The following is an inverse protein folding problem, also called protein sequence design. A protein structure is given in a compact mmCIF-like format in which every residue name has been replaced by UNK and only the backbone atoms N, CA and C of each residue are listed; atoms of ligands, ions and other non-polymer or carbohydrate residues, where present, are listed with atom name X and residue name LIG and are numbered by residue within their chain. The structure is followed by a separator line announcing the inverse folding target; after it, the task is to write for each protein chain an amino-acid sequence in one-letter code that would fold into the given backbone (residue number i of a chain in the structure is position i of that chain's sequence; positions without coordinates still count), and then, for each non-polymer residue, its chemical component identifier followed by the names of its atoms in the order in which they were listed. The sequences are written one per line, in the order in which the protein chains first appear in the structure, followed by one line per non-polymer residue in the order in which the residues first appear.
data_IF_891555886776
#
_entry.id   IF_891555886776
#
_cell.length_a   1.000
_cell.length_b   1.000
_cell.length_c   1.000
_cell.angle_alpha   90.00
_cell.angle_beta   90.00
_cell.angle_gamma   90.00
#
_symmetry.space_group_name_H-M   'P 1'
#
loop_
_entity.id
_entity.type
_entity.pdbx_description
1 polymer ?
#
# COMPACT_ATOMS: atom_id res chain seq x y z
N UNK A 1 12.13 -39.58 -2.81
CA UNK A 1 11.08 -39.60 -3.68
C UNK A 1 11.53 -38.51 -5.10
N UNK A 2 10.98 -39.44 -6.41
CA UNK A 2 11.03 -38.28 -7.37
C UNK A 2 10.10 -36.84 -7.91
N UNK A 3 11.19 -35.99 -7.74
CA UNK A 3 10.19 -34.68 -8.06
C UNK A 3 9.91 -34.36 -9.29
N UNK A 4 8.85 -34.20 -9.56
CA UNK A 4 8.20 -33.84 -10.96
C UNK A 4 8.71 -32.31 -11.68
N UNK A 5 9.40 -32.29 -12.62
CA UNK A 5 9.71 -31.08 -13.16
C UNK A 5 8.19 -30.96 -13.92
N UNK A 6 7.45 -29.78 -13.56
CA UNK A 6 6.22 -29.07 -15.01
C UNK A 6 7.04 -28.79 -15.97
N UNK A 7 6.89 -28.81 -17.30
CA UNK A 7 7.13 -27.58 -18.17
C UNK A 7 6.98 -26.29 -17.66
N UNK A 8 8.14 -25.23 -18.05
CA UNK A 8 7.67 -24.12 -18.44
C UNK A 8 6.66 -23.71 -19.89
N UNK A 9 5.29 -23.22 -19.60
CA UNK A 9 4.95 -22.74 -21.10
C UNK A 9 5.67 -21.78 -21.74
N UNK A 10 5.94 -21.50 -23.25
CA UNK A 10 6.62 -20.70 -23.50
C UNK A 10 6.23 -19.17 -23.73
N UNK A 11 6.68 -18.24 -23.26
CA UNK A 11 6.81 -17.14 -23.46
C UNK A 11 6.83 -16.74 -25.16
N UNK A 12 5.70 -16.03 -25.86
CA UNK A 12 6.39 -15.72 -27.16
C UNK A 12 7.89 -14.76 -27.07
N UNK A 13 8.34 -15.18 -28.17
CA UNK A 13 9.74 -14.40 -28.05
C UNK A 13 9.62 -13.39 -28.32
N UNK A 14 10.69 -11.95 -27.65
CA UNK A 14 10.73 -10.58 -28.23
C UNK A 14 10.28 -10.75 -29.61
N UNK A 15 9.58 -9.72 -30.40
CA UNK A 15 9.84 -9.53 -31.71
C UNK A 15 11.14 -9.11 -32.43
N UNK A 16 11.43 -9.63 -33.25
CA UNK A 16 12.68 -9.13 -34.20
C UNK A 16 13.12 -8.15 -34.58
N UNK A 17 14.07 -7.27 -34.38
CA UNK A 17 14.34 -6.03 -34.62
C UNK A 17 14.47 -6.08 -36.01
N UNK A 18 13.83 -4.82 -36.94
CA UNK A 18 13.78 -4.63 -37.92
C UNK A 18 15.56 -3.51 -38.04
N UNK A 19 16.34 -3.53 -39.07
CA UNK A 19 17.66 -3.22 -39.50
C UNK A 19 17.41 -1.91 -40.05
N UNK A 20 18.00 -0.65 -39.26
CA UNK A 20 18.52 0.16 -40.22
C UNK A 20 18.07 1.58 -39.46
N UNK A 21 18.57 2.23 -38.69
CA UNK A 21 19.26 3.51 -38.93
C UNK A 21 20.37 4.02 -38.08
N UNK A 22 21.41 4.03 -38.49
CA UNK A 22 22.69 4.49 -37.95
C UNK A 22 22.63 6.39 -37.48
N UNK A 23 22.91 6.18 -36.14
CA UNK A 23 22.90 7.37 -35.34
C UNK A 23 24.04 8.78 -35.56
N UNK A 24 24.50 8.80 -36.33
CA UNK A 24 25.71 9.09 -36.35
C UNK A 24 25.36 11.15 -36.81
N UNK A 25 25.96 11.82 -35.99
CA UNK A 25 26.04 13.47 -36.64
C UNK A 25 25.03 14.33 -36.36
N UNK A 26 24.67 14.67 -35.19
CA UNK A 26 24.63 16.68 -35.68
C UNK A 26 24.94 17.40 -34.33
N UNK A 27 25.66 17.57 -33.96
CA UNK A 27 25.92 19.11 -32.73
C UNK A 27 25.20 20.46 -33.48
N UNK A 28 24.88 21.37 -32.65
CA UNK A 28 24.97 22.51 -32.85
C UNK A 28 24.03 23.61 -33.29
N UNK A 29 23.25 24.31 -32.83
CA UNK A 29 22.25 25.51 -32.95
C UNK A 29 21.19 25.88 -32.08
N UNK A 30 21.09 26.47 -30.99
CA UNK A 30 21.11 27.86 -30.72
C UNK A 30 19.54 28.34 -30.46
N UNK A 31 19.57 28.72 -29.31
CA UNK A 31 18.26 30.12 -28.91
C UNK A 31 16.83 29.73 -28.82
N UNK A 32 16.45 30.36 -27.77
CA UNK A 32 14.77 30.56 -27.52
C UNK A 32 13.94 31.15 -27.96
N UNK A 33 12.08 30.97 -28.25
CA UNK A 33 11.69 31.98 -28.60
C UNK A 33 10.20 32.28 -27.27
N UNK A 34 10.38 33.14 -26.64
CA UNK A 34 8.94 33.67 -26.08
C UNK A 34 8.14 33.51 -25.51
N UNK A 35 8.15 33.51 -24.47
CA UNK A 35 6.59 33.73 -23.38
C UNK A 35 5.06 33.89 -24.03
N UNK A 36 3.89 34.23 -23.82
CA UNK A 36 3.00 34.24 -24.15
C UNK A 36 2.18 34.50 -22.57
N UNK A 37 1.82 35.56 -22.27
CA UNK A 37 1.04 36.59 -21.56
C UNK A 37 -0.32 36.50 -21.91
N UNK A 38 -0.99 36.08 -21.08
CA UNK A 38 -2.69 36.89 -21.31
C UNK A 38 -3.41 37.39 -19.96
N UNK A 39 -3.65 38.56 -19.86
CA UNK A 39 -3.94 39.37 -18.73
C UNK A 39 -5.09 39.94 -19.13
N UNK A 40 -6.05 39.76 -18.35
CA UNK A 40 -6.95 40.78 -17.74
C UNK A 40 -7.82 41.70 -18.95
N UNK A 41 -9.51 41.12 -18.91
CA UNK A 41 -10.29 42.65 -18.53
C UNK A 41 -12.13 41.27 -19.06
N UNK A 42 -12.59 41.44 -17.89
CA UNK A 42 -13.48 42.69 -17.25
C UNK A 42 -14.24 43.33 -17.17
N UNK A 43 -15.32 43.24 -16.29
CA UNK A 43 -16.72 44.19 -16.81
C UNK A 43 -17.86 44.20 -15.39
N UNK A 44 -18.42 45.13 -15.21
CA UNK A 44 -18.94 44.94 -13.58
C UNK A 44 -20.74 45.32 -14.09
N UNK A 45 -21.11 44.81 -13.17
CA UNK A 45 -22.41 45.66 -12.79
C UNK A 45 -23.30 45.08 -11.54
N UNK A 46 -24.38 45.99 -10.81
CA UNK A 46 -25.15 45.51 -9.62
C UNK A 46 -26.22 45.88 -10.34
N UNK A 47 -27.44 45.16 -9.51
CA UNK A 47 -28.84 45.59 -8.87
C UNK A 47 -29.43 44.53 -8.28
N UNK A 48 -29.83 44.41 -6.72
CA UNK A 48 -31.21 44.92 -6.69
C UNK A 48 -32.02 45.08 -7.32
N UNK A 49 -32.93 44.07 -6.61
CA UNK A 49 -33.59 43.82 -5.20
C UNK A 49 -34.93 42.92 -5.12
N UNK A 50 -35.55 42.54 -3.80
CA UNK A 50 -36.18 41.95 -3.12
C UNK A 50 -37.16 41.09 -4.12
N UNK A 51 -37.96 40.08 -3.21
CA UNK A 51 -38.17 40.15 -2.09
C UNK A 51 -39.66 38.88 -1.80
N UNK A 52 -39.23 37.94 -0.57
CA UNK A 52 -40.38 37.81 0.87
C UNK A 52 -40.13 36.65 1.27
N UNK A 53 -40.30 36.54 2.55
CA UNK A 53 -40.87 35.63 3.63
C UNK A 53 -41.29 34.46 3.18
N UNK A 54 -41.00 33.35 3.59
CA UNK A 54 -40.99 32.13 4.58
C UNK A 54 -42.23 31.10 4.73
N UNK A 55 -42.52 30.22 5.52
CA UNK A 55 -42.03 28.70 5.64
C UNK A 55 -42.83 28.10 5.61
N UNK A 56 -42.97 26.39 5.60
CA UNK A 56 -43.64 25.36 6.20
C UNK A 56 -42.85 24.42 7.21
N UNK A 57 -42.51 24.50 8.24
CA UNK A 57 -42.14 23.60 9.57
C UNK A 57 -43.47 22.84 9.28
N UNK A 58 -43.44 21.45 9.36
CA UNK A 58 -44.29 19.96 10.21
C UNK A 58 -43.92 19.79 11.19
N UNK A 59 -44.30 19.50 12.49
CA UNK A 59 -44.74 19.16 13.90
C UNK A 59 -45.32 17.94 13.84
N UNK A 60 -44.82 16.88 14.84
CA UNK A 60 -45.87 15.87 14.85
C UNK A 60 -45.46 14.05 14.17
N UNK A 61 -45.27 12.92 14.81
CA UNK A 61 -45.14 12.98 16.57
C UNK A 61 -44.95 11.77 16.61
N UNK A 62 -44.40 11.56 18.50
CA UNK A 62 -44.14 10.65 18.78
C UNK A 62 -44.89 9.71 18.83
N UNK A 63 -44.41 7.98 19.32
CA UNK A 63 -45.77 7.06 19.31
C UNK A 63 -44.78 5.95 19.66
N UNK A 64 -44.74 5.81 20.94
CA UNK A 64 -43.95 4.39 21.66
C UNK A 64 -45.48 3.50 21.28
N UNK A 65 -43.91 2.16 21.20
CA UNK A 65 -44.93 0.88 21.48
C UNK A 65 -43.61 -0.23 22.05
N UNK A 66 -43.39 -0.11 23.44
CA UNK A 66 -42.90 -1.03 23.78
C UNK A 66 -42.92 -2.64 23.90
N UNK A 67 -41.79 -3.46 23.93
CA UNK A 67 -41.36 -4.86 24.41
C UNK A 67 -42.71 -5.96 23.85
N UNK A 68 -42.17 -7.07 23.68
CA UNK A 68 -42.29 -8.17 24.52
C UNK A 68 -40.83 -9.03 24.56
N UNK A 69 -40.48 -10.04 25.29
CA UNK A 69 -39.17 -10.97 24.85
C UNK A 69 -40.31 -12.27 24.75
N UNK A 70 -39.61 -12.74 24.11
CA UNK A 70 -40.00 -14.83 24.04
C UNK A 70 -39.00 -15.46 24.53
N UNK A 71 -38.69 -15.85 26.03
CA UNK A 71 -38.15 -16.62 26.19
C UNK A 71 -38.10 -18.60 25.67
N UNK A 72 -36.97 -18.84 26.20
CA UNK A 72 -37.22 -20.72 26.29
C UNK A 72 -37.46 -21.13 24.87
N UNK A 73 -37.37 -22.47 24.42
CA UNK A 73 -36.53 -24.14 25.14
C UNK A 73 -35.76 -24.77 24.41
N UNK A 74 -35.10 -25.96 24.35
CA UNK A 74 -34.19 -26.34 24.60
C UNK A 74 -33.00 -26.94 23.84
N UNK A 75 -31.71 -27.06 24.66
CA UNK A 75 -30.83 -28.27 24.09
C UNK A 75 -31.49 -29.36 24.03
N UNK A 76 -31.11 -30.54 23.26
CA UNK A 76 -31.70 -32.09 22.96
C UNK A 76 -30.44 -32.68 22.66
N UNK A 77 -30.11 -33.29 23.78
CA UNK A 77 -28.96 -34.28 23.72
C UNK A 77 -29.86 -35.65 23.13
N UNK A 78 -28.63 -35.94 22.18
CA UNK A 78 -28.71 -37.39 21.73
C UNK A 78 -27.60 -38.71 21.94
N UNK A 79 -27.95 -39.46 23.01
CA UNK A 79 -26.84 -40.39 23.15
C UNK A 79 -26.52 -41.11 21.97
N UNK A 80 -24.69 -41.46 21.39
CA UNK A 80 -24.87 -42.14 20.56
C UNK A 80 -25.31 -43.92 20.94
N UNK A 81 -25.68 -44.85 20.29
CA UNK A 81 -25.47 -46.20 20.21
C UNK A 81 -25.10 -46.96 19.26
N UNK A 82 -23.96 -47.76 19.67
CA UNK A 82 -23.26 -47.88 17.82
C UNK A 82 -23.38 -49.25 17.72
N UNK A 83 -24.48 -49.49 16.64
CA UNK A 83 -24.52 -50.90 15.54
C UNK A 83 -24.53 -50.80 14.33
N UNK A 84 -24.15 -51.34 13.71
CA UNK A 84 -24.49 -51.84 12.35
C UNK A 84 -24.28 -50.69 10.72
N UNK A 85 -23.11 -51.27 10.10
CA UNK A 85 -22.96 -51.06 9.02
C UNK A 85 -23.30 -51.91 7.33
N UNK A 86 -23.83 -50.86 6.49
CA UNK A 86 -24.00 -51.44 5.28
C UNK A 86 -24.48 -49.89 4.19
N UNK A 87 -23.75 -49.91 3.54
CA UNK A 87 -23.67 -49.14 2.23
C UNK A 87 -24.88 -48.23 2.29
N UNK A 88 -24.83 -47.09 2.17
CA UNK A 88 -25.69 -46.07 1.52
C UNK A 88 -24.98 -44.58 1.25
N UNK A 89 -25.12 -44.36 0.10
CA UNK A 89 -24.55 -42.91 -0.44
C UNK A 89 -23.29 -42.01 0.14
N UNK A 90 -22.12 -41.65 -0.47
CA UNK A 90 -21.53 -41.07 -0.30
C UNK A 90 -21.65 -39.91 -1.27
N UNK A 91 -22.96 -39.11 -0.95
CA UNK A 91 -23.93 -37.65 -1.10
C UNK A 91 -23.74 -36.84 -0.15
N UNK A 92 -23.04 -36.92 0.65
CA UNK A 92 -22.96 -35.98 1.97
C UNK A 92 -21.81 -35.16 1.88
N UNK A 93 -20.76 -34.96 0.99
CA UNK A 93 -19.68 -34.15 0.31
C UNK A 93 -20.12 -33.26 0.09
N UNK A 94 -20.08 -31.95 0.51
CA UNK A 94 -20.19 -30.47 0.16
C UNK A 94 -21.37 -30.02 -0.08
N UNK A 95 -22.03 -29.10 1.15
CA UNK A 95 -23.31 -28.44 0.85
C UNK A 95 -23.26 -27.53 1.70
N UNK A 96 -21.64 -26.98 2.51
CA UNK A 96 -21.84 -25.88 3.34
C UNK A 96 -20.64 -25.28 2.95
N UNK A 97 -19.78 -25.79 1.94
CA UNK A 97 -19.13 -24.44 1.47
C UNK A 97 -18.98 -23.90 -0.27
N UNK A 98 -19.91 -23.63 -0.70
CA UNK A 98 -20.30 -23.28 -1.80
C UNK A 98 -20.33 -21.48 -0.72
N UNK A 99 -19.51 -21.07 -0.55
CA UNK A 99 -18.96 -19.87 -0.26
C UNK A 99 -19.67 -18.72 -1.41
N UNK A 100 -20.47 -17.96 -0.70
CA UNK A 100 -20.84 -16.94 -2.32
C UNK A 100 -19.87 -16.42 -2.52
N UNK A 101 -19.86 -16.44 -3.92
CA UNK A 101 -18.17 -16.19 -5.02
C UNK A 101 -18.48 -14.06 -4.92
N UNK A 102 -17.88 -13.57 -4.53
CA UNK A 102 -18.00 -12.20 -4.49
C UNK A 102 -17.51 -11.43 -6.10
N UNK A 103 -17.92 -10.48 -6.62
CA UNK A 103 -17.13 -9.71 -7.15
C UNK A 103 -16.19 -8.66 -6.14
N UNK A 104 -15.10 -8.98 -6.82
CA UNK A 104 -13.76 -7.97 -5.92
C UNK A 104 -13.40 -7.01 -7.03
N UNK A 105 -13.29 -5.56 -6.61
CA UNK A 105 -12.67 -4.28 -7.42
C UNK A 105 -11.46 -4.06 -7.02
N UNK A 106 -10.48 -3.88 -7.47
CA UNK A 106 -9.26 -3.44 -7.47
C UNK A 106 -9.10 -1.97 -7.79
N UNK A 107 -8.51 -1.06 -6.78
CA UNK A 107 -7.64 0.38 -7.72
C UNK A 107 -6.71 0.61 -7.61
N UNK A 108 -6.45 0.84 -9.25
CA UNK A 108 -5.14 1.31 -9.16
C UNK A 108 -4.74 0.79 -10.64
N UNK A 109 -4.11 0.37 -11.15
CA UNK A 109 -3.48 0.63 -12.41
C UNK A 109 -1.71 -0.08 -13.17
N UNK A 110 -1.31 0.14 -11.75
CA UNK A 110 -0.01 -0.40 -12.24
C UNK A 110 0.46 -1.82 -11.99
N UNK A 111 1.42 -2.59 -12.06
CA UNK A 111 1.89 -3.76 -12.01
C UNK A 111 2.19 -4.40 -10.97
N UNK A 112 1.26 -4.32 -10.50
CA UNK A 112 1.64 -4.15 -8.74
C UNK A 112 -0.23 -4.86 -8.96
N UNK A 113 -1.34 -3.57 -8.94
CA UNK A 113 -2.72 -3.89 -9.30
C UNK A 113 -2.89 -5.20 -10.54
N UNK A 114 -1.91 -5.48 -11.56
CA UNK A 114 -1.75 -6.51 -12.32
C UNK A 114 -1.86 -7.99 -11.64
N UNK A 115 -1.22 -7.75 -10.95
CA UNK A 115 -0.44 -9.77 -9.83
C UNK A 115 -1.61 -9.75 -9.05
N UNK A 116 -2.52 -8.31 -8.31
CA UNK A 116 -3.45 -8.03 -7.90
C UNK A 116 -4.30 -8.96 -8.61
N UNK A 117 -5.07 -8.53 -9.72
CA UNK A 117 -6.03 -8.75 -10.74
C UNK A 117 -5.49 -10.84 -11.12
N UNK A 118 -4.95 -11.23 -11.26
CA UNK A 118 -4.26 -12.30 -11.64
C UNK A 118 -4.60 -13.13 -10.85
N UNK A 119 -3.87 -12.98 -9.46
CA UNK A 119 -4.08 -13.72 -7.92
C UNK A 119 -5.58 -14.09 -7.52
N UNK A 120 -6.53 -12.49 -7.59
CA UNK A 120 -7.92 -12.69 -7.43
C UNK A 120 -8.83 -13.40 -8.06
N UNK A 121 -8.23 -13.12 -9.44
CA UNK A 121 -9.17 -14.20 -10.31
C UNK A 121 -9.24 -15.45 -10.62
N UNK A 122 -8.22 -15.94 -9.75
CA UNK A 122 -7.91 -17.42 -9.74
C UNK A 122 -8.29 -17.85 -8.51
N UNK A 123 -8.80 -17.51 -7.33
CA UNK A 123 -9.63 -17.72 -6.13
C UNK A 123 -10.63 -18.35 -6.07
N UNK A 124 -11.49 -19.47 -6.23
CA UNK A 124 -12.36 -19.94 -5.90
C UNK A 124 -13.55 -19.19 -5.39
N UNK A 125 -13.49 -18.22 -4.05
CA UNK A 125 -14.26 -17.60 -3.95
C UNK A 125 -14.27 -16.18 -4.50
N UNK A 126 -13.61 -15.89 -5.75
CA UNK A 126 -14.10 -14.98 -6.50
C UNK A 126 -14.95 -14.83 -7.79
N UNK A 127 -15.99 -14.34 -7.87
CA UNK A 127 -16.96 -14.47 -9.13
C UNK A 127 -16.22 -13.68 -10.27
N UNK A 128 -15.74 -12.38 -10.14
CA UNK A 128 -15.28 -11.64 -11.07
C UNK A 128 -14.35 -10.70 -10.52
N UNK A 129 -13.22 -9.78 -11.36
CA UNK A 129 -12.17 -8.92 -10.85
C UNK A 129 -12.78 -7.91 -11.74
N UNK A 130 -12.90 -6.85 -10.85
CA UNK A 130 -12.38 -5.22 -11.61
C UNK A 130 -11.87 -4.37 -11.35
N UNK A 131 -11.02 -3.64 -12.23
CA UNK A 131 -9.60 -2.79 -11.56
C UNK A 131 -10.20 -1.32 -12.76
N UNK A 132 -9.85 -0.42 -11.59
CA UNK A 132 -10.44 0.56 -11.55
C UNK A 132 -9.00 1.81 -11.73
N UNK A 133 -8.36 2.64 -12.64
CA UNK A 133 -8.89 2.49 -13.80
C UNK A 133 -7.75 1.12 -14.48
N UNK A 134 -7.24 0.31 -14.32
CA UNK A 134 -6.70 -0.51 -14.55
C UNK A 134 -5.49 -0.37 -15.71
N UNK A 135 -4.77 -0.50 -16.54
CA UNK A 135 -4.14 -0.47 -18.18
C UNK A 135 -4.38 -1.92 -19.18
N UNK A 136 -3.98 -1.46 -19.97
CA UNK A 136 -3.99 -2.20 -21.16
C UNK A 136 -3.47 -3.86 -20.96
N UNK A 137 -2.57 -3.98 -20.17
CA UNK A 137 -2.15 -5.21 -19.98
C UNK A 137 -3.18 -5.81 -18.95
N UNK A 138 -3.76 -5.87 -18.21
CA UNK A 138 -4.73 -6.16 -17.34
C UNK A 138 -5.74 -6.22 -18.56
N UNK A 139 -6.38 -5.41 -19.00
CA UNK A 139 -7.37 -5.34 -20.06
C UNK A 139 -6.97 -7.03 -21.26
N UNK A 140 -6.16 -6.56 -21.27
CA UNK A 140 -5.39 -7.74 -22.41
C UNK A 140 -5.26 -8.79 -21.80
N UNK A 141 -4.73 -9.20 -20.40
CA UNK A 141 -5.20 -10.27 -20.34
C UNK A 141 -6.15 -11.16 -19.46
N UNK A 142 -7.24 -10.43 -19.41
CA UNK A 142 -8.24 -11.36 -18.79
C UNK A 142 -8.24 -11.45 -17.57
N UNK A 143 -7.57 -10.95 -17.09
CA UNK A 143 -7.96 -11.25 -15.28
C UNK A 143 -8.91 -10.43 -14.61
N UNK A 144 -9.19 -8.91 -15.20
CA UNK A 144 -10.04 -8.14 -14.95
C UNK A 144 -10.64 -7.44 -15.88
N UNK A 145 -11.85 -7.00 -15.46
CA UNK A 145 -12.87 -6.05 -16.35
C UNK A 145 -12.08 -4.46 -15.94
N UNK A 146 -11.51 -3.41 -16.79
CA UNK A 146 -11.01 -2.71 -16.49
C UNK A 146 -12.07 -0.97 -16.58
N UNK A 147 -12.29 -0.29 -15.69
CA UNK A 147 -13.23 0.38 -15.51
C UNK A 147 -12.73 2.06 -15.44
N UNK A 148 -12.45 2.42 -17.04
CA UNK A 148 -11.57 3.96 -17.39
C UNK A 148 -12.62 5.02 -16.37
N UNK A 149 -13.83 4.99 -16.60
CA UNK A 149 -14.36 6.38 -16.06
C UNK A 149 -14.82 6.34 -14.54
N UNK A 150 -14.09 5.65 -13.84
CA UNK A 150 -14.22 5.64 -12.14
C UNK A 150 -13.26 6.44 -11.57
N UNK A 151 -13.62 7.82 -11.21
CA UNK A 151 -12.63 8.54 -10.40
C UNK A 151 -12.38 7.65 -9.13
N UNK A 152 -11.76 7.33 -8.96
CA UNK A 152 -11.67 6.19 -7.47
C UNK A 152 -10.95 7.68 -6.58
N UNK A 153 -10.94 8.89 -6.78
CA UNK A 153 -10.28 10.18 -5.63
C UNK A 153 -11.73 10.32 -5.23
N UNK A 154 -12.77 10.30 -6.25
CA UNK A 154 -14.26 10.36 -5.40
C UNK A 154 -14.69 9.29 -4.64
N UNK A 155 -14.89 9.84 -3.55
CA UNK A 155 -15.25 8.23 -2.93
C UNK A 155 -16.62 7.84 -2.65
N UNK A 156 -17.54 8.91 -2.86
CA UNK A 156 -19.13 8.60 -3.28
C UNK A 156 -19.43 7.92 -4.85
N UNK A 157 -18.46 8.17 -6.21
CA UNK A 157 -18.31 7.45 -7.00
C UNK A 157 -18.35 6.86 -7.30
N UNK A 158 -16.91 5.74 -6.41
CA UNK A 158 -17.02 4.49 -5.88
C UNK A 158 -17.71 4.01 -5.06
N UNK A 159 -18.78 4.35 -3.88
CA UNK A 159 -19.73 4.01 -3.65
C UNK A 159 -20.59 3.39 -4.09
N UNK A 160 -20.98 4.70 -4.99
CA UNK A 160 -22.47 4.30 -6.25
C UNK A 160 -21.75 3.11 -7.04
N UNK A 161 -20.39 3.45 -7.22
CA UNK A 161 -20.31 2.16 -8.27
C UNK A 161 -20.41 0.72 -7.89
N UNK A 162 -19.93 0.45 -6.81
CA UNK A 162 -19.81 -0.56 -5.73
C UNK A 162 -21.20 -1.31 -5.36
N UNK A 163 -22.19 -0.69 -4.90
CA UNK A 163 -23.37 -0.58 -5.16
C UNK A 163 -24.23 -1.20 -5.99
N UNK A 164 -23.96 -0.44 -7.61
CA UNK A 164 -24.46 -0.56 -8.53
C UNK A 164 -23.58 -1.99 -9.02
N UNK A 165 -22.83 -2.63 -9.23
CA UNK A 165 -22.05 -3.34 -9.88
C UNK A 165 -22.41 -4.84 -8.49
N UNK A 166 -22.69 -4.62 -7.69
CA UNK A 166 -22.51 -5.74 -6.51
C UNK A 166 -21.14 -6.50 -6.15
N UNK A 167 -20.60 -5.04 -6.03
CA UNK A 167 -18.82 -5.46 -5.70
C UNK A 167 -19.08 -5.69 -4.06
N UNK A 168 -18.38 -7.03 -3.84
CA UNK A 168 -18.54 -7.80 -2.67
C UNK A 168 -17.13 -7.27 -1.43
N UNK A 169 -16.20 -7.25 -2.50
CA UNK A 169 -14.52 -6.46 -1.41
C UNK A 169 -14.23 -5.31 -2.48
N UNK A 170 -13.61 -4.51 -2.00
CA UNK A 170 -12.75 -3.30 -2.29
C UNK A 170 -11.24 -3.76 -2.27
N UNK A 171 -10.39 -3.67 -3.05
CA UNK A 171 -8.72 -4.22 -2.64
C UNK A 171 -8.20 -2.69 -3.05
N UNK A 172 -7.54 -2.05 -2.02
CA UNK A 172 -6.19 -1.01 -2.68
C UNK A 172 -5.05 -1.24 -2.80
N UNK A 173 -4.79 -0.99 -4.10
CA UNK A 173 -3.36 -0.61 -4.33
C UNK A 173 -2.46 -0.27 -4.06
N UNK A 174 -2.56 1.61 -4.63
CA UNK A 174 -1.95 2.87 -4.34
C UNK A 174 -1.88 3.09 -3.03
N UNK A 175 -1.27 3.44 -2.75
CA UNK A 175 -1.18 4.77 -0.81
C UNK A 175 -2.16 5.68 -1.24
N UNK A 176 -2.14 6.41 -2.12
CA UNK A 176 -2.29 8.21 -2.30
C UNK A 176 -4.06 7.81 -1.90
N UNK A 177 -5.03 6.90 -2.23
CA UNK A 177 -6.28 6.72 -1.93
C UNK A 177 -6.39 5.98 -0.41
N UNK A 178 -5.76 5.30 -0.44
CA UNK A 178 -5.26 4.79 1.45
C UNK A 178 -5.66 6.48 2.83
N UNK A 179 -4.09 6.93 2.27
CA UNK A 179 -4.03 8.46 3.15
C UNK A 179 -4.83 9.24 2.92
N UNK A 180 -6.16 9.29 1.83
CA UNK A 180 -7.24 9.83 1.42
C UNK A 180 -8.11 9.45 2.15
N UNK A 181 -8.80 8.37 2.69
CA UNK A 181 -9.80 8.21 3.57
C UNK A 181 -10.47 7.39 2.59
N UNK A 182 -10.26 6.94 1.39
CA UNK A 182 -11.31 6.22 0.74
C UNK A 182 -11.35 4.43 1.48
N UNK A 183 -10.82 4.13 2.33
CA UNK A 183 -11.45 2.53 2.81
C UNK A 183 -11.97 3.42 4.43
N UNK A 184 -11.87 4.49 5.16
CA UNK A 184 -12.49 5.11 5.81
C UNK A 184 -14.10 4.70 5.62
N UNK A 185 -14.58 5.88 4.03
CA UNK A 185 -15.87 6.44 3.45
C UNK A 185 -16.36 4.50 3.12
N UNK A 186 -15.71 3.93 2.50
CA UNK A 186 -15.90 2.59 2.14
C UNK A 186 -16.59 1.73 3.42
N UNK A 187 -16.14 1.89 4.48
CA UNK A 187 -16.82 0.48 5.14
C UNK A 187 -17.48 1.61 5.98
N UNK A 188 -17.41 2.77 6.13
CA UNK A 188 -18.65 3.49 7.04
C UNK A 188 -20.22 3.13 5.49
N UNK A 189 -19.65 3.19 4.38
CA UNK A 189 -20.83 2.96 3.60
C UNK A 189 -21.22 1.31 3.63
N UNK A 190 -20.49 0.64 4.70
CA UNK A 190 -21.06 -1.04 4.49
C UNK A 190 -19.93 -2.05 3.43
N UNK A 191 -19.52 -1.33 3.21
CA UNK A 191 -18.50 -1.91 1.89
C UNK A 191 -17.44 -2.47 2.58
N UNK A 192 -17.10 -3.76 2.30
CA UNK A 192 -16.08 -4.93 2.81
C UNK A 192 -14.47 -4.06 2.27
N UNK A 193 -13.53 -3.16 2.79
CA UNK A 193 -12.11 -3.44 1.50
C UNK A 193 -10.83 -3.28 2.51
N UNK A 194 -9.97 -3.89 1.79
CA UNK A 194 -9.26 -4.33 2.06
C UNK A 194 -7.99 -3.25 2.08
N UNK A 195 -7.42 -3.06 2.62
CA UNK A 195 -6.69 -1.52 3.22
C UNK A 195 -7.11 -0.98 4.29
N UNK A 196 -5.45 -0.37 4.65
CA UNK A 196 -5.68 0.48 6.39
C UNK A 196 -6.56 1.56 6.15
N UNK A 197 -7.45 2.37 7.57
CA UNK A 197 -7.72 3.61 6.98
C UNK A 197 -6.82 4.19 6.98
N UNK A 198 -6.97 5.85 6.87
CA UNK A 198 -6.01 7.12 6.77
C UNK A 198 -5.48 6.86 7.88
N UNK A 199 -5.99 6.74 9.13
CA UNK A 199 -5.49 7.06 10.41
C UNK A 199 -4.08 5.79 10.56
N UNK A 200 -4.21 4.66 10.13
CA UNK A 200 -3.31 3.42 10.25
C UNK A 200 -2.48 3.70 8.73
N UNK A 201 -2.98 4.47 7.88
CA UNK A 201 -1.74 4.70 6.61
C UNK A 201 -0.48 5.86 7.03
N UNK A 202 -1.18 6.48 8.08
CA UNK A 202 -0.18 7.11 8.57
C UNK A 202 1.57 6.76 9.37
N UNK A 203 1.45 5.41 8.72
CA UNK A 203 2.66 4.07 8.83
C UNK A 203 3.33 4.81 7.87
N UNK A 204 3.21 4.41 6.41
CA UNK A 204 3.32 5.35 5.38
C UNK A 204 3.65 6.65 4.71
N UNK A 205 2.55 7.37 5.12
CA UNK A 205 2.10 8.94 5.45
C UNK A 205 2.79 9.69 6.28
N UNK A 206 3.64 9.23 7.15
CA UNK A 206 4.73 9.78 8.14
C UNK A 206 5.52 8.74 8.75
N UNK A 207 6.61 9.24 8.67
CA UNK A 207 8.11 8.93 8.48
C UNK A 207 7.93 9.12 10.59
N UNK A 208 7.46 10.06 10.55
CA UNK A 208 7.53 10.50 12.14
C UNK A 208 6.81 10.38 13.49
N UNK A 209 5.41 10.06 12.72
CA UNK A 209 4.39 8.79 13.27
C UNK A 209 4.98 7.42 13.36
N UNK A 210 5.71 6.87 12.13
CA UNK A 210 6.06 5.48 12.72
C UNK A 210 7.60 5.49 13.21
N UNK A 211 8.28 6.48 13.00
CA UNK A 211 9.10 6.35 14.39
C UNK A 211 9.10 6.84 15.65
N UNK A 212 7.67 7.24 15.87
CA UNK A 212 7.55 7.81 17.35
C UNK A 212 6.78 6.37 17.77
N UNK A 213 6.20 5.35 16.84
CA UNK A 213 5.57 4.30 17.41
C UNK A 213 6.46 3.28 17.70
N UNK A 214 7.47 3.50 16.97
CA UNK A 214 9.11 2.61 17.01
C UNK A 214 9.11 2.99 18.68
N UNK A 215 9.74 3.90 18.84
CA UNK A 215 10.22 4.10 20.43
C UNK A 215 9.22 3.60 21.49
N UNK A 216 8.12 4.01 21.39
CA UNK A 216 7.11 3.52 21.91
C UNK A 216 7.13 2.65 22.04
N UNK A 217 6.88 1.21 21.23
CA UNK A 217 6.42 0.28 21.38
C UNK A 217 8.24 -0.84 21.15
N UNK A 218 8.92 -0.29 21.40
CA UNK A 218 10.53 -0.87 21.62
C UNK A 218 10.83 -1.43 19.95
N UNK A 219 10.10 -0.77 19.07
CA UNK A 219 10.38 -1.67 17.48
C UNK A 219 11.72 -1.62 16.86
N UNK A 220 12.88 -2.68 16.87
CA UNK A 220 14.42 -2.24 16.45
C UNK A 220 14.19 -1.40 15.02
N UNK A 221 14.67 -0.41 15.23
CA UNK A 221 14.81 1.04 13.93
C UNK A 221 15.81 1.54 14.00
N UNK A 222 16.51 2.39 12.55
CA UNK A 222 17.63 3.40 12.88
C UNK A 222 17.23 4.47 13.85
N UNK A 223 18.30 4.83 14.89
CA UNK A 223 18.71 6.05 15.56
C UNK A 223 17.99 7.19 14.44
N UNK A 224 16.99 8.35 15.10
CA UNK A 224 16.82 8.93 14.21
C UNK A 224 16.54 10.67 14.80
N UNK A 225 16.58 11.85 14.40
CA UNK A 225 15.45 12.97 14.79
C UNK A 225 15.03 13.78 14.01
N UNK A 226 13.95 14.45 14.05
CA UNK A 226 13.14 15.45 13.32
C UNK A 226 13.29 16.71 13.17
N UNK A 227 13.86 17.43 12.06
CA UNK A 227 13.60 18.73 11.61
C UNK A 227 12.52 19.73 11.13
N UNK A 228 12.49 20.97 11.59
CA UNK A 228 11.76 21.80 10.65
C UNK A 228 12.68 22.90 10.43
N UNK A 229 13.44 22.95 11.14
CA UNK A 229 14.40 24.25 10.50
C UNK A 229 15.94 23.70 10.37
N UNK A 230 16.33 24.19 9.13
CA UNK A 230 17.52 23.44 8.57
C UNK A 230 18.87 23.92 9.23
N UNK A 231 18.99 25.18 10.01
CA UNK A 231 19.62 25.21 10.91
C UNK A 231 20.11 23.94 11.91
N UNK A 232 19.15 23.92 12.66
CA UNK A 232 18.98 22.82 13.46
C UNK A 232 19.28 21.57 12.86
N UNK A 233 19.08 21.09 12.04
CA UNK A 233 18.93 19.89 11.33
C UNK A 233 20.72 20.15 10.56
N UNK A 234 21.19 20.94 10.31
CA UNK A 234 22.63 20.90 10.09
C UNK A 234 23.75 20.90 10.97
N UNK A 235 23.11 21.34 11.96
CA UNK A 235 24.02 21.53 13.70
C UNK A 235 23.90 19.91 14.13
N UNK A 236 22.80 19.42 13.83
CA UNK A 236 22.87 17.93 14.40
C UNK A 236 23.96 16.81 13.23
N UNK A 237 23.38 17.31 11.84
CA UNK A 237 24.52 16.48 11.03
C UNK A 237 26.06 16.65 11.38
N UNK A 238 26.57 18.01 11.99
CA UNK A 238 27.74 17.96 11.89
C UNK A 238 28.25 17.21 13.36
N UNK A 239 27.48 17.26 14.82
CA UNK A 239 27.55 16.23 15.24
C UNK A 239 27.26 15.33 15.55
N UNK A 240 26.49 14.36 14.45
CA UNK A 240 27.03 13.44 14.02
C UNK A 240 28.10 12.52 13.43
N UNK A 241 28.43 13.42 12.15
CA UNK A 241 28.89 13.33 11.15
C UNK A 241 28.19 12.48 9.92
N UNK A 242 28.90 11.53 8.96
CA UNK A 242 28.30 10.95 7.86
C UNK A 242 29.11 9.69 8.10
N UNK A 243 28.88 8.56 7.17
CA UNK A 243 27.10 8.43 6.61
C UNK A 243 26.00 8.56 7.00
N UNK A 244 25.16 9.40 6.95
CA UNK A 244 24.36 10.14 7.68
C UNK A 244 22.48 9.72 6.09
N UNK A 245 21.57 9.28 6.55
CA UNK A 245 20.62 9.40 5.97
C UNK A 245 19.57 10.51 6.36
N UNK A 246 19.01 11.68 5.04
CA UNK A 246 18.01 12.67 5.28
C UNK A 246 17.12 11.97 3.85
N UNK A 247 16.14 11.83 5.02
CA UNK A 247 14.50 11.44 4.86
C UNK A 247 13.26 12.43 4.74
N UNK A 248 12.62 12.86 3.70
CA UNK A 248 11.28 13.80 3.73
C UNK A 248 10.31 13.03 4.54
N UNK A 249 9.50 13.91 5.26
CA UNK A 249 8.31 13.83 5.95
C UNK A 249 7.14 13.44 5.26
N UNK A 250 6.40 12.70 4.42
CA UNK A 250 5.42 12.27 3.80
C UNK A 250 5.83 11.46 2.31
N UNK A 251 4.81 11.35 2.01
CA UNK A 251 4.44 10.42 0.65
C UNK A 251 5.46 11.34 -0.52
N UNK A 252 6.44 11.14 -0.62
CA UNK A 252 7.76 11.16 -1.67
C UNK A 252 7.87 10.41 -2.52
N UNK A 253 7.08 9.48 -3.40
CA UNK A 253 7.48 8.47 -4.29
C UNK A 253 8.57 7.68 -4.62
N UNK A 254 9.06 7.24 -3.09
CA UNK A 254 10.27 7.09 -3.39
C UNK A 254 11.65 7.68 -2.98
N UNK A 255 11.49 9.12 -3.93
CA UNK A 255 12.67 10.11 -4.14
C UNK A 255 13.09 11.19 -2.71
N UNK A 256 12.06 10.84 -2.13
CA UNK A 256 12.37 11.66 -0.49
C UNK A 256 13.79 11.29 0.23
N UNK A 257 14.61 10.41 -0.21
CA UNK A 257 15.54 9.32 0.75
C UNK A 257 16.87 10.01 -0.01
N UNK A 258 17.83 10.60 1.01
CA UNK A 258 18.90 10.86 0.66
C UNK A 258 20.10 9.97 1.77
N UNK A 259 21.04 9.51 0.95
CA UNK A 259 22.08 8.29 2.15
C UNK A 259 23.08 9.33 1.27
N UNK A 260 23.52 9.89 2.20
CA UNK A 260 24.67 11.08 2.56
C UNK A 260 26.02 10.74 2.99
N UNK A 261 27.01 10.45 1.91
CA UNK A 261 28.65 9.93 2.58
C UNK A 261 29.25 11.08 2.51
N UNK A 262 28.86 12.25 2.69
CA UNK A 262 29.74 13.26 3.25
C UNK A 262 28.55 13.96 3.71
N UNK A 263 29.55 15.38 4.73
CA UNK A 263 28.49 16.54 5.34
C UNK A 263 27.93 17.25 4.56
N UNK A 264 28.67 17.48 3.13
CA UNK A 264 28.03 18.39 1.93
C UNK A 264 26.67 18.07 1.40
N UNK A 265 26.60 17.01 1.09
CA UNK A 265 25.83 16.09 0.29
C UNK A 265 24.23 15.75 1.88
N UNK A 266 24.33 15.74 2.25
CA UNK A 266 23.64 15.53 3.73
C UNK A 266 23.03 17.23 3.76
N UNK A 267 23.80 18.57 3.49
CA UNK A 267 23.40 19.85 3.74
C UNK A 267 22.69 20.20 2.55
N UNK A 268 23.03 19.80 1.65
CA UNK A 268 22.52 19.80 -0.10
C UNK A 268 20.99 18.98 -0.14
N UNK A 269 21.09 17.97 0.68
CA UNK A 269 19.81 17.31 1.11
C UNK A 269 18.30 18.05 1.88
N UNK A 270 19.21 18.54 3.28
CA UNK A 270 18.28 19.38 3.53
C UNK A 270 17.72 20.85 3.20
N UNK A 271 18.62 21.50 2.57
CA UNK A 271 18.09 22.60 1.63
C UNK A 271 17.28 21.79 1.04
N UNK A 272 17.04 20.96 0.04
CA UNK A 272 16.62 20.65 -1.18
C UNK A 272 15.39 20.34 -0.78
N UNK A 273 15.29 19.60 0.90
CA UNK A 273 13.88 19.27 0.82
C UNK A 273 13.11 21.01 1.92
N UNK A 274 13.92 21.43 2.87
CA UNK A 274 13.32 22.44 4.13
C UNK A 274 13.16 23.79 3.69
N UNK A 275 14.19 24.05 2.21
CA UNK A 275 14.12 25.52 2.00
C UNK A 275 13.65 25.16 0.75
N UNK A 276 13.77 24.76 0.02
CA UNK A 276 13.54 24.49 -2.14
C UNK A 276 11.99 23.82 -1.69
N UNK A 277 11.57 23.18 -0.50
CA UNK A 277 10.23 22.67 -1.06
C UNK A 277 9.64 21.77 -2.19
N UNK A 278 11.15 20.98 -2.25
CA UNK A 278 11.13 20.33 -3.77
C UNK A 278 9.78 19.16 -3.43
N UNK A 279 9.49 18.17 -2.36
CA UNK A 279 8.17 17.82 -2.45
C UNK A 279 7.06 17.96 -1.74
N UNK A 280 6.89 19.71 -1.81
CA UNK A 280 5.74 20.56 -0.84
C UNK A 280 5.32 20.46 0.28
N UNK A 281 4.42 19.90 0.77
CA UNK A 281 3.98 19.71 1.72
C UNK A 281 4.99 18.55 2.49
N UNK A 282 5.03 17.54 1.92
CA UNK A 282 5.88 16.58 2.57
C UNK A 282 7.37 17.15 2.34
N UNK A 283 7.97 18.21 2.07
CA UNK A 283 8.83 18.60 2.52
C UNK A 283 9.09 19.60 3.64
N UNK A 284 8.15 19.58 4.20
CA UNK A 284 7.80 20.74 5.40
C UNK A 284 8.97 20.32 6.76
N UNK A 285 8.87 19.07 7.04
CA UNK A 285 9.62 18.40 7.91
C UNK A 285 10.85 17.16 7.26
N UNK A 286 11.78 17.01 7.87
CA UNK A 286 13.09 16.32 7.72
C UNK A 286 13.14 15.15 8.57
N UNK A 287 13.19 14.11 8.80
CA UNK A 287 14.22 12.91 9.40
C UNK A 287 15.62 12.21 9.08
N UNK A 288 16.30 13.02 9.85
CA UNK A 288 17.81 12.34 10.09
C UNK A 288 17.92 11.17 10.80
N UNK A 289 18.46 10.29 9.87
CA UNK A 289 18.17 8.94 10.55
C UNK A 289 20.44 8.09 10.65
N UNK A 290 20.62 7.85 11.38
CA UNK A 290 21.97 7.37 11.44
C UNK A 290 21.99 6.31 10.26
N UNK A 291 22.79 5.26 9.57
CA UNK A 291 22.95 5.09 8.56
C UNK A 291 23.75 3.40 8.70
N UNK A 292 22.55 2.67 8.68
CA UNK A 292 22.18 1.29 8.78
C UNK A 292 23.02 0.34 7.70
N UNK A 293 24.29 -0.25 8.22
CA UNK A 293 25.11 -1.32 7.20
C UNK A 293 24.70 -2.79 7.13
N UNK A 294 23.57 -3.01 5.90
CA UNK A 294 23.85 -4.57 6.28
C UNK A 294 23.11 -5.26 4.52
N UNK A 295 22.44 -5.75 4.28
CA UNK A 295 21.64 -5.89 3.40
C UNK A 295 20.29 -6.06 3.83
N UNK A 296 19.31 -5.09 2.69
CA UNK A 296 18.17 -4.77 2.35
C UNK A 296 17.28 -6.08 2.23
N UNK A 297 16.04 -6.34 2.98
CA UNK A 297 14.96 -6.98 3.02
C UNK A 297 13.51 -6.32 2.97
N UNK A 298 12.68 -6.82 1.96
CA UNK A 298 11.82 -6.08 2.34
C UNK A 298 10.51 -7.83 3.07
N UNK A 299 10.30 -7.36 3.91
CA UNK A 299 9.04 -8.58 4.73
C UNK A 299 7.55 -8.01 4.63
N UNK A 300 6.59 -8.94 4.41
CA UNK A 300 5.07 -9.14 3.75
C UNK A 300 4.16 -9.85 5.07
N UNK A 301 3.40 -8.80 5.63
CA UNK A 301 2.31 -9.65 6.55
C UNK A 301 0.81 -9.23 6.19
N UNK A 302 -0.16 -10.43 5.96
CA UNK A 302 -1.57 -9.82 6.03
C UNK A 302 -2.00 -9.96 7.74
N UNK A 303 -2.72 -8.45 7.51
CA UNK A 303 -2.78 -8.06 9.02
C UNK A 303 -4.42 -7.63 9.08
N UNK A 304 -5.29 -8.25 9.96
CA UNK A 304 -6.82 -8.17 10.07
C UNK A 304 -7.24 -7.11 10.93
N UNK A 305 -6.55 -6.38 11.88
CA UNK A 305 -6.48 -5.63 13.06
C UNK A 305 -6.12 -5.85 14.25
N UNK A 306 -5.91 -7.41 14.24
CA UNK A 306 -5.28 -7.89 16.06
C UNK A 306 -4.48 -8.95 15.64
N UNK A 307 -4.36 -10.02 14.78
CA UNK A 307 -3.36 -10.61 14.01
C UNK A 307 -2.62 -10.38 13.05
N UNK A 308 -1.40 -11.10 13.22
CA UNK A 308 -0.84 -10.59 11.63
C UNK A 308 -0.03 -12.07 11.42
N UNK A 309 -0.65 -12.11 10.02
CA UNK A 309 0.41 -13.55 9.28
C UNK A 309 1.19 -13.17 8.20
N UNK A 310 2.15 -13.79 8.43
CA UNK A 310 3.56 -13.44 7.75
C UNK A 310 3.08 -13.79 6.19
N UNK A 311 3.19 -13.41 4.86
CA UNK A 311 3.88 -13.65 3.68
C UNK A 311 5.26 -13.99 3.63
N UNK A 312 5.77 -14.36 1.77
CA UNK A 312 6.58 -14.47 2.01
C UNK A 312 7.58 -13.03 1.65
N UNK A 313 9.05 -13.44 1.88
CA UNK A 313 10.10 -11.94 2.00
C UNK A 313 10.67 -11.96 0.91
N UNK A 314 10.62 -10.63 0.26
CA UNK A 314 11.43 -10.39 -1.39
C UNK A 314 12.60 -9.64 -1.13
N UNK A 315 13.06 -9.03 -2.15
CA UNK A 315 14.35 -8.09 -2.20
C UNK A 315 14.70 -7.67 -3.33
N UNK A 316 14.21 -6.51 -3.22
CA UNK A 316 14.30 -5.40 -4.79
C UNK A 316 15.36 -4.53 -4.81
N UNK A 317 15.76 -4.51 -5.88
CA UNK A 317 17.07 -3.76 -6.74
C UNK A 317 16.19 -2.26 -6.90
N UNK A 318 16.81 -1.17 -6.11
CA UNK A 318 16.09 0.12 -5.82
C UNK A 318 16.92 1.02 -7.14
N UNK A 319 18.03 0.86 -7.21
CA UNK A 319 18.98 1.59 -8.56
C UNK A 319 18.66 0.82 -9.62
N UNK A 320 18.80 2.29 -10.61
CA UNK A 320 18.66 2.40 -11.84
C UNK A 320 19.53 1.25 -12.62
N UNK A 321 20.72 1.45 -12.34
CA UNK A 321 21.52 0.61 -13.13
C UNK A 321 22.54 -0.76 -12.83
N UNK A 322 23.29 -1.62 -13.32
CA UNK A 322 23.39 -2.86 -13.05
C UNK A 322 25.02 -2.84 -11.88
N UNK A 323 24.50 -3.41 -10.85
CA UNK A 323 25.55 -3.57 -9.61
C UNK A 323 25.53 -2.33 -8.57
N UNK A 324 24.40 -2.04 -8.78
CA UNK A 324 23.56 -0.91 -7.28
C UNK A 324 23.94 0.47 -7.76
N UNK A 325 24.58 1.00 -9.14
CA UNK A 325 25.05 2.21 -9.57
C UNK A 325 23.97 3.36 -9.77
N UNK A 326 23.94 4.62 -10.10
CA UNK A 326 22.86 5.45 -10.24
C UNK A 326 21.71 5.94 -9.14
N UNK A 327 21.36 6.68 -9.97
CA UNK A 327 19.86 7.15 -8.47
C UNK A 327 19.12 5.88 -7.81
N UNK A 328 18.08 6.01 -7.12
CA UNK A 328 17.19 5.70 -6.18
C UNK A 328 15.95 5.48 -7.68
N UNK A 329 14.57 4.72 -7.52
CA UNK A 329 13.57 4.06 -8.52
C UNK A 329 12.68 3.96 -7.30
N UNK A 330 11.41 3.80 -8.17
CA UNK A 330 10.46 2.86 -7.32
C UNK A 330 10.90 1.22 -6.96
N UNK A 331 11.60 0.85 -7.86
CA UNK A 331 12.42 -0.64 -7.81
C UNK A 331 12.42 -0.83 -9.01
N UNK A 332 13.73 -1.64 -9.87
CA UNK A 332 13.73 -2.27 -10.87
C UNK A 332 13.11 -3.79 -11.54
N UNK A 333 13.30 -3.95 -10.30
CA UNK A 333 13.47 -5.77 -10.35
C UNK A 333 13.23 -6.25 -9.03
N UNK A 334 12.47 -6.93 -8.18
CA UNK A 334 12.67 -8.22 -7.23
C UNK A 334 12.59 -9.47 -7.73
N UNK A 335 12.82 -10.20 -6.37
CA UNK A 335 12.60 -11.65 -6.08
C UNK A 335 12.05 -12.26 -4.87
N UNK A 336 11.95 -13.26 -4.89
CA UNK A 336 10.57 -14.05 -3.69
C UNK A 336 10.91 -15.55 -3.76
N UNK A 337 11.46 -16.13 -2.48
CA UNK A 337 11.71 -15.35 -1.27
C UNK A 337 13.35 -14.84 -1.37
N UNK A 338 13.67 -13.94 -0.33
CA UNK A 338 14.76 -13.66 0.00
C UNK A 338 15.59 -14.31 0.40
N UNK A 339 16.81 -15.23 -0.05
CA UNK A 339 17.41 -16.27 1.08
C UNK A 339 18.08 -15.68 2.25
N UNK A 340 18.51 -13.89 2.59
CA UNK A 340 18.62 -13.53 3.57
C UNK A 340 17.80 -13.45 4.51
N UNK A 341 16.46 -14.07 4.35
CA UNK A 341 15.21 -13.95 5.24
C UNK A 341 15.00 -15.05 5.59
N UNK A 342 16.33 -16.06 6.82
CA UNK A 342 16.09 -17.15 6.80
C UNK A 342 14.59 -17.32 7.60
N UNK A 343 14.05 -18.88 8.50
CA UNK A 343 12.75 -18.54 8.97
C UNK A 343 13.20 -18.38 10.89
N UNK A 344 14.02 -18.54 10.92
CA UNK A 344 14.95 -18.13 12.09
C UNK A 344 14.83 -16.53 12.48
N UNK A 345 15.15 -16.29 11.05
CA UNK A 345 15.28 -14.10 11.08
C UNK A 345 13.83 -13.61 10.64
N UNK A 346 12.77 -14.30 9.86
CA UNK A 346 11.05 -14.28 10.25
C UNK A 346 10.47 -13.95 11.42
N UNK A 347 10.90 -15.22 12.35
CA UNK A 347 10.46 -15.26 13.22
C UNK A 347 10.65 -14.15 13.82
N UNK A 348 11.95 -13.72 13.95
CA UNK A 348 12.40 -12.62 14.73
C UNK A 348 11.68 -11.20 14.17
N UNK A 349 11.60 -11.25 13.11
CA UNK A 349 11.25 -10.36 12.22
C UNK A 349 9.08 -9.95 13.01
N UNK A 350 8.60 -11.04 12.63
CA UNK A 350 7.36 -11.38 13.96
C UNK A 350 7.38 -10.71 14.83
N UNK A 351 7.90 -11.32 15.83
CA UNK A 351 8.09 -10.97 17.29
C UNK A 351 8.29 -9.53 17.77
N UNK A 352 9.62 -9.00 16.85
CA UNK A 352 10.66 -8.02 17.38
C UNK A 352 9.73 -6.25 16.66
N UNK A 353 9.39 -6.53 15.23
CA UNK A 353 8.68 -5.86 14.26
C UNK A 353 7.42 -5.71 14.51
N UNK A 354 6.72 -6.97 13.40
CA UNK A 354 5.48 -6.82 13.04
C UNK A 354 4.43 -6.78 14.28
N UNK A 355 4.32 -7.64 15.02
CA UNK A 355 3.47 -7.98 16.11
C UNK A 355 3.10 -6.67 17.12
N UNK A 356 4.66 -6.25 17.55
CA UNK A 356 4.66 -4.87 18.43
C UNK A 356 4.00 -3.80 17.51
N UNK A 357 4.37 -3.48 16.16
CA UNK A 357 3.63 -2.72 15.18
C UNK A 357 1.82 -2.80 15.24
N UNK A 358 1.74 -4.00 15.47
CA UNK A 358 0.23 -4.39 14.58
C UNK A 358 -0.73 -3.90 16.52
N UNK A 359 0.01 -4.71 17.32
CA UNK A 359 -0.48 -4.18 18.64
C UNK A 359 -0.32 -2.25 19.21
N UNK A 360 0.80 -2.00 18.52
CA UNK A 360 1.08 -0.87 18.64
C UNK A 360 0.02 0.22 18.40
N UNK A 361 -0.40 -0.07 16.89
CA UNK A 361 -1.64 0.67 16.13
C UNK A 361 -2.65 0.21 16.89
N UNK A 362 -3.09 -1.65 16.94
CA UNK A 362 -4.03 -0.93 18.22
C UNK A 362 -4.51 -0.89 19.45
N UNK A 363 -3.33 -0.35 19.91
CA UNK A 363 -3.47 0.46 20.91
C UNK A 363 -3.99 2.00 21.04
N UNK A 364 -3.14 2.57 20.63
CA UNK A 364 -3.42 4.04 19.31
C UNK A 364 -4.88 4.18 18.84
N UNK A 365 -5.35 3.38 19.19
CA UNK A 365 -6.59 3.23 18.25
C UNK A 365 -7.10 3.42 16.74
N UNK A 366 -5.83 3.17 15.88
CA UNK A 366 -5.63 2.90 14.62
C UNK A 366 -5.44 1.75 14.17
N UNK A 367 -6.43 0.92 14.11
CA UNK A 367 -6.01 -0.64 14.10
C UNK A 367 -5.67 -0.74 12.23
N UNK A 368 -4.34 -1.47 12.16
CA UNK A 368 -4.53 -1.57 10.63
C UNK A 368 -4.81 -2.75 10.43
N UNK A 369 -5.59 -2.90 8.80
CA UNK A 369 -5.84 -4.21 8.04
C UNK A 369 -5.22 -4.11 6.62
N UNK A 370 -5.08 -4.59 6.15
CA UNK A 370 -3.99 -5.30 4.35
C UNK A 370 -2.76 -5.87 4.78
N UNK A 371 -1.95 -5.21 3.72
CA UNK A 371 -1.03 -5.90 4.01
C UNK A 371 0.44 -4.71 4.56
N UNK A 372 1.08 -5.28 6.10
CA UNK A 372 1.87 -4.15 6.32
C UNK A 372 3.29 -4.93 5.76
N UNK A 373 4.14 -3.63 4.82
CA UNK A 373 5.10 -4.02 4.12
C UNK A 373 5.89 -3.47 5.02
N UNK A 374 7.17 -4.10 5.77
CA UNK A 374 7.76 -3.60 6.12
C UNK A 374 9.40 -3.30 5.18
N UNK A 375 10.30 -2.86 4.94
CA UNK A 375 11.59 -2.42 4.47
C UNK A 375 12.15 -2.71 5.90
N UNK A 376 13.29 -3.69 5.74
CA UNK A 376 14.39 -3.94 6.48
C UNK A 376 15.57 -3.87 6.27
N UNK A 377 16.52 -3.34 6.90
CA UNK A 377 17.90 -3.50 7.35
C UNK A 377 18.51 -5.00 7.70
N UNK A 378 19.21 -5.93 7.67
CA UNK A 378 19.59 -6.87 7.60
C UNK A 378 20.84 -6.50 8.09
N UNK A 379 21.41 -6.08 9.95
CA UNK A 379 22.58 -5.36 10.04
C UNK A 379 23.70 -6.27 9.81
N UNK A 380 24.67 -5.89 9.04
CA UNK A 380 26.38 -6.74 8.81
C UNK A 380 26.73 -7.39 9.77
N UNK A 381 26.72 -6.46 11.13
CA UNK A 381 27.28 -6.83 12.12
C UNK A 381 26.68 -7.62 13.36
N UNK A 382 25.47 -7.72 13.75
CA UNK A 382 24.66 -8.30 14.53
C UNK A 382 24.09 -9.63 13.91
N UNK A 383 23.58 -9.54 12.45
CA UNK A 383 22.43 -10.47 11.83
C UNK A 383 21.10 -10.26 12.49
N UNK A 384 20.90 -8.94 13.17
CA UNK A 384 19.62 -8.50 13.44
C UNK A 384 18.77 -7.88 12.83
N UNK A 385 17.44 -7.84 12.29
CA UNK A 385 16.57 -6.64 11.76
C UNK A 385 16.48 -5.69 12.15
N UNK A 386 16.35 -4.11 11.25
CA UNK A 386 16.17 -3.35 11.39
C UNK A 386 15.13 -2.91 10.90
N UNK A 387 13.71 -2.03 10.85
CA UNK A 387 12.92 -1.21 10.12
C UNK A 387 13.68 0.14 9.88
N UNK A 388 13.47 0.19 8.70
CA UNK A 388 13.98 1.16 7.80
C UNK A 388 12.83 1.86 7.37
N UNK A 389 11.69 1.31 7.06
CA UNK A 389 10.39 1.90 7.19
C UNK A 389 9.38 1.08 6.64
N UNK A 390 8.06 1.76 6.76
CA UNK A 390 6.52 0.89 6.57
C UNK A 390 6.08 1.55 5.03
N UNK A 391 5.59 0.58 4.15
CA UNK A 391 4.26 0.89 3.33
C UNK A 391 3.38 0.10 3.94
N UNK A 392 2.61 0.72 3.44
CA UNK A 392 1.14 0.26 4.03
C UNK A 392 0.02 -0.45 3.33
N UNK A 393 0.91 -0.96 2.02
CA UNK A 393 -0.39 -1.61 0.42
C UNK A 393 1.08 -2.50 0.12
N UNK A 394 1.20 -3.56 -0.80
CA UNK A 394 2.02 -4.28 -1.57
C UNK A 394 2.89 -3.32 -2.52
N UNK A 395 4.04 -3.54 -2.23
CA UNK A 395 5.33 -3.51 -2.76
C UNK A 395 4.81 -3.54 -4.28
N UNK A 396 5.95 -2.42 -5.17
CA UNK A 396 6.00 -2.81 -6.33
C UNK A 396 7.38 -2.44 -7.04
N UNK A 397 8.16 -3.42 -7.55
CA UNK A 397 7.57 -4.82 -8.03
C UNK A 397 7.71 -5.75 -7.46
N UNK A 398 7.62 -5.87 -5.81
CA UNK A 398 7.55 -6.89 -4.98
C UNK A 398 6.17 -7.77 -5.08
N UNK A 399 5.11 -7.38 -5.51
CA UNK A 399 3.83 -7.70 -5.35
C UNK A 399 3.97 -9.23 -6.58
N UNK A 400 4.24 -8.78 -7.57
CA UNK A 400 4.49 -9.25 -9.03
C UNK A 400 5.35 -10.44 -8.72
N UNK A 401 6.12 -11.04 -7.39
CA UNK A 401 6.60 -11.63 -7.14
C UNK A 401 6.25 -12.96 -5.55
N UNK A 402 5.87 -11.92 -4.56
CA UNK A 402 5.36 -12.47 -3.60
C UNK A 402 3.99 -13.41 -3.87
N UNK A 403 2.91 -12.61 -4.68
CA UNK A 403 1.74 -13.25 -5.04
C UNK A 403 1.77 -14.87 -6.03
N UNK A 404 3.07 -14.46 -6.43
CA UNK A 404 3.32 -16.52 -6.88
C UNK A 404 3.73 -17.34 -6.06
N UNK A 405 3.73 -17.41 -4.44
CA UNK A 405 4.01 -18.17 -3.55
C UNK A 405 3.23 -18.38 -2.34
N UNK A 406 1.63 -17.56 -3.12
CA UNK A 406 0.67 -18.04 -2.75
C UNK A 406 -0.38 -18.78 -3.38
N UNK A 407 -0.50 -19.73 -2.75
CA UNK A 407 -1.04 -21.07 -3.50
C UNK A 407 -2.48 -21.11 -3.54
#
# INVERSE_FOLDING_TARGET
MRMGFYPLRDWPPPAARLPGYSASALSDSLTPASNFHCSASGLSSASTSTSVVEPWAWMGSCSSVAMRHATSRSRLIVQASNSGVSNLNASLVDSTLLAERITVLVIGGGGREHALCYALNRSPSCDAVLCAPGNTGIAQSGDATCILDLDFSDSDAVIVFCRKRGVGMVVVGPEAPLVAGLVNDLMKAGIPTFGPSSEAAALEGSKDFMKKLCDKYNIPTAKYHTFTDPVEAKQYVKDQGAPIVVKADGLAAGKGVVVAMTLDEAFEAIDSMLVQGSFGSAGSRVIIEEYLEGEEASFFALVDGENALPLESAQDHKRVGDGDVGPNTGGMGAYSPAPIVTEELKHMIMESIIIPTVKGMAAEGCKFVGVLYAGLMIEKKSGLPKLIEYNVRFGDPECQNVLWTIE
#
